data_IF_118580060855
#
_entry.id   IF_118580060855
#
_cell.length_a   1.000
_cell.length_b   1.000
_cell.length_c   1.000
_cell.angle_alpha   90.00
_cell.angle_beta   90.00
_cell.angle_gamma   90.00
#
_symmetry.space_group_name_H-M   'P 1'
#
loop_
_entity.id
_entity.type
_entity.pdbx_description
1 polymer ?
#
# COMPACT_ATOMS: atom_id res chain seq x y z
N UNK A 1 5.61 -12.05 5.77
CA UNK A 1 4.62 -11.85 6.79
C UNK A 1 3.37 -13.03 6.25
N UNK A 2 2.00 -13.19 6.98
CA UNK A 2 1.26 -13.78 6.62
C UNK A 2 -0.16 -12.77 6.89
N UNK A 3 -0.71 -13.21 5.96
CA UNK A 3 -2.69 -12.10 5.89
C UNK A 3 -3.43 -13.00 5.56
N UNK A 4 -4.56 -13.21 5.79
CA UNK A 4 -5.87 -13.96 5.49
C UNK A 4 -6.80 -13.31 5.47
N UNK A 5 -7.74 -12.98 4.42
CA UNK A 5 -8.94 -11.82 4.62
C UNK A 5 -9.92 -12.88 4.87
N UNK A 6 -10.50 -12.12 5.80
CA UNK A 6 -11.83 -13.36 5.92
C UNK A 6 -13.29 -12.28 6.29
N UNK A 7 -14.57 -12.48 6.51
CA UNK A 7 -15.87 -11.88 6.47
C UNK A 7 -15.94 -11.42 8.02
N UNK A 8 -16.28 -10.46 8.40
CA UNK A 8 -16.11 -10.62 10.30
C UNK A 8 -17.89 -9.72 10.29
N UNK A 9 -18.44 -9.82 11.30
CA UNK A 9 -19.19 -8.87 12.19
C UNK A 9 -19.20 -8.58 13.35
N UNK A 10 -18.96 -7.48 13.81
CA UNK A 10 -19.54 -7.01 15.14
C UNK A 10 -21.03 -7.29 16.31
N UNK A 11 -21.18 -7.87 17.45
CA UNK A 11 -22.23 -8.32 17.64
C UNK A 11 -21.89 -7.86 19.11
N UNK A 12 -23.01 -7.33 19.66
CA UNK A 12 -23.26 -6.82 21.32
C UNK A 12 -22.70 -5.81 20.89
N UNK A 13 -22.44 -4.79 20.21
CA UNK A 13 -21.96 -3.42 20.35
C UNK A 13 -23.38 -2.56 20.58
N UNK A 14 -22.40 -1.96 21.87
CA UNK A 14 -22.87 -0.93 22.29
C UNK A 14 -22.98 0.47 22.13
N UNK A 15 -21.81 0.60 21.09
CA UNK A 15 -21.39 2.20 20.70
C UNK A 15 -21.34 1.95 20.02
N UNK A 16 -21.60 3.41 18.94
CA UNK A 16 -21.86 4.17 17.76
C UNK A 16 -20.40 4.50 17.20
N UNK A 17 -19.18 4.72 18.30
CA UNK A 17 -18.51 5.97 17.52
C UNK A 17 -17.60 4.74 16.67
N UNK A 18 -17.40 6.30 15.54
CA UNK A 18 -16.20 5.36 14.94
C UNK A 18 -14.39 4.83 15.10
N UNK A 19 -14.27 4.23 14.42
CA UNK A 19 -12.47 4.35 14.56
C UNK A 19 -11.85 5.29 14.12
N UNK A 20 -11.02 5.82 15.04
CA UNK A 20 -9.56 6.44 14.36
C UNK A 20 -9.27 6.29 12.84
N UNK A 21 -8.78 7.43 12.12
CA UNK A 21 -8.13 6.87 10.89
C UNK A 21 -6.58 6.05 11.49
N UNK A 22 -6.37 5.22 10.84
CA UNK A 22 -5.06 4.32 11.47
C UNK A 22 -4.28 4.87 10.56
N UNK A 23 -3.09 4.74 11.52
CA UNK A 23 -1.50 4.86 11.14
C UNK A 23 -0.60 3.66 10.85
N UNK A 24 0.41 3.77 10.13
CA UNK A 24 1.72 2.91 10.35
C UNK A 24 2.48 2.65 11.37
N UNK A 25 2.01 1.41 11.90
CA UNK A 25 3.15 1.43 13.44
C UNK A 25 4.47 2.00 13.28
N UNK A 26 5.26 2.22 14.32
CA UNK A 26 6.82 2.41 14.45
C UNK A 26 7.32 1.53 15.33
N UNK A 27 8.42 1.27 14.61
CA UNK A 27 9.64 0.74 16.16
C UNK A 27 9.35 1.70 17.03
N UNK A 28 9.47 1.28 18.42
CA UNK A 28 9.85 1.61 19.70
C UNK A 28 10.09 1.38 21.16
N UNK A 29 10.84 0.26 20.29
CA UNK A 29 11.38 -0.82 21.37
C UNK A 29 11.80 0.32 22.55
N UNK A 30 13.24 0.54 21.96
CA UNK A 30 14.25 1.55 22.79
C UNK A 30 13.38 3.15 23.77
N UNK A 31 12.22 3.42 23.01
CA UNK A 31 11.31 4.53 23.56
C UNK A 31 10.33 4.05 23.15
N UNK A 32 9.21 3.55 24.21
CA UNK A 32 7.97 3.27 24.42
C UNK A 32 6.95 4.39 23.95
N UNK A 33 7.36 6.09 24.60
CA UNK A 33 6.39 6.94 24.39
C UNK A 33 6.92 7.79 23.02
N UNK A 34 7.51 6.85 21.86
CA UNK A 34 7.60 7.12 20.31
C UNK A 34 6.75 6.70 20.02
N UNK A 35 5.92 5.07 20.73
CA UNK A 35 4.88 4.34 20.21
C UNK A 35 4.10 4.96 19.39
N UNK A 36 3.18 4.39 17.98
CA UNK A 36 1.89 5.14 17.77
C UNK A 36 0.97 4.96 18.40
N UNK A 37 0.14 6.11 18.92
CA UNK A 37 -0.98 5.78 20.22
C UNK A 37 -2.72 5.44 19.13
N UNK A 38 -3.46 5.30 19.47
CA UNK A 38 -4.54 4.61 18.90
C UNK A 38 -4.49 3.50 17.92
N UNK A 39 -5.61 4.06 16.74
CA UNK A 39 -5.40 3.17 15.45
C UNK A 39 -4.42 2.75 14.96
N UNK A 40 -4.00 1.49 15.02
CA UNK A 40 -2.49 1.51 13.96
C UNK A 40 -2.86 0.09 12.44
N UNK A 41 -2.83 0.57 11.95
CA UNK A 41 -2.83 -0.59 10.49
C UNK A 41 -1.92 -2.01 10.80
N UNK A 42 -2.36 -2.96 9.69
CA UNK A 42 -2.20 -4.24 9.67
C UNK A 42 -0.13 -4.05 9.65
N UNK A 43 0.39 -4.88 9.90
CA UNK A 43 2.11 -4.53 9.28
C UNK A 43 2.15 -5.49 7.94
N UNK A 44 2.49 -4.70 7.20
CA UNK A 44 3.05 -4.64 5.53
C UNK A 44 4.88 -4.50 5.55
N UNK A 45 5.47 -5.18 5.64
CA UNK A 45 7.00 -5.44 6.08
C UNK A 45 7.32 -6.73 5.11
N UNK A 46 8.70 -6.71 4.66
CA UNK A 46 9.42 -7.55 3.76
C UNK A 46 8.44 -7.89 2.06
N UNK A 47 7.95 -6.84 1.64
CA UNK A 47 7.31 -7.04 0.09
C UNK A 47 8.30 -6.06 -0.91
N UNK A 48 7.83 -6.47 -2.20
CA UNK A 48 8.19 -5.44 -2.82
C UNK A 48 7.98 -4.28 -3.08
N UNK A 49 6.89 -4.28 -2.61
CA UNK A 49 5.80 -2.89 -2.92
C UNK A 49 4.70 -2.71 -1.59
N UNK A 50 4.53 -1.53 -1.26
CA UNK A 50 3.16 -1.18 -0.12
C UNK A 50 3.24 -1.70 1.20
N UNK A 51 5.20 -1.59 1.45
CA UNK A 51 5.59 -1.87 3.06
C UNK A 51 4.92 -0.47 3.67
N UNK A 52 4.60 -0.29 4.86
CA UNK A 52 4.08 0.50 5.53
C UNK A 52 5.06 0.73 6.84
N UNK A 53 6.22 -0.25 7.05
CA UNK A 53 7.25 -0.16 7.90
C UNK A 53 8.42 -0.64 7.53
N UNK A 54 9.11 -0.13 7.93
CA UNK A 54 10.76 -0.38 7.49
C UNK A 54 10.91 -0.43 8.58
N UNK A 55 11.91 -1.60 8.98
CA UNK A 55 12.93 -1.92 10.18
C UNK A 55 14.49 -1.82 9.70
N UNK A 56 15.37 -1.54 10.25
CA UNK A 56 16.54 -1.93 10.19
C UNK A 56 17.64 -2.05 11.14
N UNK A 57 18.86 -3.01 11.41
CA UNK A 57 19.34 -3.22 12.86
C UNK A 57 19.11 -4.29 13.81
N UNK A 58 19.22 -3.57 14.85
CA UNK A 58 18.94 -4.71 16.03
C UNK A 58 17.94 -4.61 16.62
N UNK A 59 17.17 -5.66 17.54
CA UNK A 59 16.71 -5.76 18.66
C UNK A 59 17.48 -5.28 19.97
N UNK A 60 17.22 -4.89 21.00
CA UNK A 60 17.26 -4.75 22.15
C UNK A 60 18.31 -6.03 22.89
N UNK A 61 17.03 -7.26 22.05
CA UNK A 61 17.38 -8.81 22.18
C UNK A 61 19.03 -9.13 21.37
N UNK A 62 19.66 -8.09 20.55
CA UNK A 62 20.73 -8.62 19.36
C UNK A 62 19.84 -9.21 18.05
N UNK A 63 18.87 -9.52 18.11
CA UNK A 63 18.10 -9.78 16.87
C UNK A 63 17.61 -8.86 15.65
N UNK A 64 17.98 -9.13 14.43
CA UNK A 64 17.76 -8.19 13.44
C UNK A 64 16.04 -8.35 13.63
N UNK A 65 15.63 -6.38 13.67
CA UNK A 65 14.32 -6.48 13.32
C UNK A 65 13.41 -6.80 12.64
N UNK A 66 12.62 -7.67 13.01
CA UNK A 66 11.43 -8.01 12.87
C UNK A 66 9.89 -7.50 13.16
N UNK A 67 9.45 -7.01 12.07
CA UNK A 67 8.06 -6.28 13.17
C UNK A 67 7.29 -7.40 13.64
N UNK A 68 6.74 -6.96 14.49
CA UNK A 68 5.58 -8.50 15.06
C UNK A 68 4.28 -7.50 15.48
N UNK A 69 3.40 -7.95 15.69
CA UNK A 69 2.46 -7.23 16.84
C UNK A 69 2.74 -7.46 18.48
N UNK A 70 3.42 -7.13 18.82
CA UNK A 70 3.97 -7.12 20.14
C UNK A 70 3.86 -5.26 20.34
N UNK A 71 4.94 -5.20 22.15
CA UNK A 71 4.85 -3.68 22.74
C UNK A 71 6.32 -3.30 22.09
N UNK A 72 6.91 -4.22 21.21
CA UNK A 72 8.13 -3.34 20.23
C UNK A 72 7.84 -2.43 19.02
N UNK A 73 6.27 -2.13 19.00
CA UNK A 73 5.40 -1.47 17.75
C UNK A 73 4.20 -1.10 18.64
N UNK A 74 4.54 -0.87 19.71
CA UNK A 74 2.86 -0.41 20.51
C UNK A 74 1.52 -1.16 20.61
N UNK A 75 1.75 -2.42 20.31
CA UNK A 75 1.11 -3.62 20.20
C UNK A 75 0.23 -4.02 21.75
N UNK A 76 -0.82 -3.08 22.51
CA UNK A 76 -0.90 -4.54 23.86
C UNK A 76 -1.19 -5.94 23.58
N UNK A 77 -0.99 -6.32 24.55
CA UNK A 77 -1.92 -8.00 24.43
C UNK A 77 -3.32 -7.62 24.70
N UNK A 78 -4.20 -8.43 24.26
CA UNK A 78 -5.11 -8.30 24.03
C UNK A 78 -6.28 -7.41 23.28
N UNK A 79 -7.39 -6.88 23.78
CA UNK A 79 -7.59 -5.82 23.01
C UNK A 79 -7.10 -4.18 22.67
N UNK A 80 -7.47 -3.73 21.37
CA UNK A 80 -7.25 -2.27 21.33
C UNK A 80 -7.83 -1.10 21.82
N UNK A 81 -8.29 -0.89 22.93
CA UNK A 81 -8.86 -0.07 23.30
C UNK A 81 -9.08 1.46 22.84
N UNK A 82 -7.80 1.73 22.39
CA UNK A 82 -7.95 3.38 22.26
C UNK A 82 -8.22 3.45 20.31
N UNK A 83 -8.64 2.67 19.77
CA UNK A 83 -8.19 2.97 18.34
C UNK A 83 -10.31 3.49 17.99
N UNK A 84 -10.50 4.26 19.07
CA UNK A 84 -11.47 5.29 18.48
C UNK A 84 -11.41 6.51 18.61
N UNK A 85 -12.36 7.09 17.23
CA UNK A 85 -12.06 8.33 17.09
C UNK A 85 -12.46 9.48 18.68
N UNK A 86 -13.11 9.00 19.82
CA UNK A 86 -13.27 9.49 20.98
C UNK A 86 -13.83 8.81 21.91
N UNK A 87 -15.37 9.17 23.06
CA UNK A 87 -15.65 8.71 23.64
C UNK A 87 -16.70 7.59 23.12
N UNK A 88 -17.07 6.65 23.91
CA UNK A 88 -18.02 5.91 23.40
C UNK A 88 -19.74 7.03 23.68
N UNK A 89 -20.15 6.80 22.38
CA UNK A 89 -21.57 7.27 22.18
C UNK A 89 -22.72 6.32 21.79
N UNK A 90 -23.34 6.12 22.60
CA UNK A 90 -24.73 5.58 23.14
C UNK A 90 -25.33 5.79 22.19
N UNK A 91 -25.67 6.27 20.66
CA UNK A 91 -26.25 6.72 19.99
C UNK A 91 -27.81 5.52 19.74
N UNK A 92 -28.52 6.21 19.31
CA UNK A 92 -30.10 5.01 19.01
C UNK A 92 -29.64 4.83 17.38
N UNK A 93 -29.75 3.45 17.33
CA UNK A 93 -29.26 3.06 15.97
C UNK A 93 -29.97 3.77 14.85
N UNK A 94 -29.09 4.57 14.46
CA UNK A 94 -29.46 5.75 13.42
C UNK A 94 -29.22 4.14 12.30
N UNK A 95 -30.12 3.62 11.69
CA UNK A 95 -30.51 2.84 10.33
C UNK A 95 -29.90 3.63 9.00
N UNK A 96 -28.71 3.42 9.13
CA UNK A 96 -28.20 3.66 7.54
C UNK A 96 -28.57 2.12 6.93
N UNK A 97 -29.50 3.00 5.77
CA UNK A 97 -29.87 2.13 5.13
C UNK A 97 -28.50 1.27 4.18
N UNK A 98 -28.56 0.04 3.84
CA UNK A 98 -27.91 -0.76 3.48
C UNK A 98 -27.41 0.08 2.24
N UNK A 99 -25.91 -0.30 1.91
CA UNK A 99 -25.33 0.66 0.45
C UNK A 99 -26.07 -0.30 -0.95
N UNK A 100 -26.78 0.52 -1.64
CA UNK A 100 -27.71 0.05 -2.66
C UNK A 100 -26.87 -0.73 -3.30
N UNK A 101 -27.60 -2.12 -3.43
CA UNK A 101 -27.01 -3.09 -4.11
C UNK A 101 -27.12 -2.77 -6.01
N UNK A 102 -25.64 -3.08 -6.04
CA UNK A 102 -25.82 -2.65 -7.79
C UNK A 102 -26.49 -3.54 -8.62
N UNK A 103 -27.30 -2.58 -9.10
CA UNK A 103 -28.39 -3.45 -9.90
C UNK A 103 -27.34 -3.47 -11.03
N UNK A 104 -27.68 -4.53 -12.10
CA UNK A 104 -26.84 -5.19 -13.23
C UNK A 104 -27.83 -4.91 -13.83
N UNK A 105 -27.40 -3.56 -14.73
CA UNK A 105 -28.05 -3.13 -16.04
C UNK A 105 -27.54 -3.92 -17.07
N UNK A 106 -28.23 -4.43 -17.48
CA UNK A 106 -28.32 -5.49 -19.17
C UNK A 106 -27.33 -4.85 -19.98
N UNK A 107 -26.54 -5.29 -20.38
CA UNK A 107 -25.70 -4.36 -21.24
C UNK A 107 -26.33 -4.19 -23.03
N UNK A 108 -25.97 -3.40 -23.53
CA UNK A 108 -27.03 -3.95 -24.70
C UNK A 108 -25.94 -3.92 -25.68
N UNK A 109 -26.68 -4.93 -26.37
CA UNK A 109 -26.35 -5.76 -27.90
C UNK A 109 -25.68 -4.11 -29.04
N UNK A 110 -24.75 -4.82 -29.54
CA UNK A 110 -24.07 -4.09 -30.39
C UNK A 110 -25.37 -4.55 -31.63
N UNK A 111 -25.84 -3.08 -31.97
CA UNK A 111 -26.25 -2.78 -33.53
C UNK A 111 -25.16 -2.48 -34.35
N UNK A 112 -24.96 -3.25 -35.81
CA UNK A 112 -24.23 -2.53 -36.23
C UNK A 112 -24.79 -1.56 -37.44
N UNK A 113 -24.29 -0.20 -37.69
CA UNK A 113 -24.69 0.75 -38.77
C UNK A 113 -23.65 0.58 -39.67
N UNK A 114 -23.86 0.49 -40.97
CA UNK A 114 -23.37 0.41 -42.41
C UNK A 114 -22.06 0.86 -42.45
N UNK A 115 -20.83 0.71 -43.31
CA UNK A 115 -19.89 0.71 -44.22
C UNK A 115 -20.16 2.74 -44.57
N UNK A 116 -18.62 3.33 -43.95
CA UNK A 116 -18.58 4.35 -45.19
C UNK A 116 -17.16 4.26 -45.30
N UNK A 117 -16.52 4.61 -46.55
CA UNK A 117 -15.30 4.08 -46.60
C UNK A 117 -13.86 5.58 -47.00
N UNK A 118 -12.86 5.13 -46.45
CA UNK A 118 -11.56 5.41 -46.99
C UNK A 118 -11.12 7.01 -46.29
N UNK A 119 -10.22 7.37 -45.65
CA UNK A 119 -8.32 6.79 -46.12
C UNK A 119 -7.88 6.20 -44.86
N UNK A 120 -6.71 5.71 -45.44
CA UNK A 120 -6.08 5.16 -44.22
C UNK A 120 -4.40 5.39 -44.71
N UNK A 121 -3.50 6.62 -44.28
CA UNK A 121 -2.51 6.78 -44.82
C UNK A 121 -1.43 6.04 -43.87
N UNK A 122 -0.88 4.88 -44.89
CA UNK A 122 0.01 4.05 -43.88
C UNK A 122 1.30 5.04 -44.21
N UNK A 123 1.84 5.18 -42.85
CA UNK A 123 3.07 5.56 -43.04
C UNK A 123 4.08 4.34 -42.47
N UNK A 124 4.18 3.50 -43.01
CA UNK A 124 5.35 2.44 -43.08
C UNK A 124 7.15 3.06 -42.76
N UNK A 125 8.17 2.32 -42.28
CA UNK A 125 9.28 2.39 -42.13
C UNK A 125 10.16 3.01 -41.45
N UNK A 126 11.05 3.18 -40.52
CA UNK A 126 11.93 2.08 -40.43
C UNK A 126 12.37 1.60 -38.92
N UNK A 127 12.91 0.47 -38.63
CA UNK A 127 13.48 0.00 -37.48
C UNK A 127 15.22 0.45 -37.96
N UNK A 128 15.72 1.67 -36.93
CA UNK A 128 17.02 2.16 -36.91
C UNK A 128 17.77 1.19 -36.04
N UNK A 129 18.76 -0.11 -36.73
CA UNK A 129 19.68 -0.43 -35.65
C UNK A 129 20.85 0.09 -34.89
N UNK A 130 21.16 0.29 -33.59
CA UNK A 130 22.19 -0.09 -33.04
C UNK A 130 23.44 1.15 -33.04
N UNK A 131 24.05 1.51 -32.11
CA UNK A 131 25.14 2.14 -32.13
C UNK A 131 25.57 2.13 -30.61
N UNK A 132 26.26 1.08 -30.45
CA UNK A 132 26.99 0.55 -29.27
C UNK A 132 28.42 1.55 -29.14
N UNK A 133 28.77 1.76 -29.98
CA UNK A 133 30.03 2.69 -30.83
C UNK A 133 30.71 3.67 -30.36
N UNK A 134 29.85 4.18 -29.47
CA UNK A 134 30.48 5.65 -29.08
C UNK A 134 30.62 5.96 -27.34
N UNK A 135 30.68 4.70 -26.57
CA UNK A 135 31.26 4.80 -25.44
C UNK A 135 33.09 4.39 -25.18
N UNK A 136 33.32 3.21 -26.34
CA UNK A 136 34.37 2.74 -26.01
C UNK A 136 35.88 3.76 -26.67
N UNK A 137 35.18 4.67 -27.59
CA UNK A 137 35.93 5.38 -28.42
C UNK A 137 36.27 6.49 -27.25
N UNK A 138 35.21 6.94 -26.27
CA UNK A 138 35.50 7.54 -25.33
C UNK A 138 36.53 7.41 -24.30
N UNK A 139 36.60 6.45 -23.81
CA UNK A 139 37.40 5.76 -22.48
C UNK A 139 39.05 6.03 -23.38
N UNK A 140 38.93 6.01 -24.61
CA UNK A 140 40.37 5.73 -25.02
C UNK A 140 41.06 6.95 -25.70
N UNK A 141 40.33 8.15 -25.44
CA UNK A 141 40.91 9.30 -25.22
C UNK A 141 41.14 10.25 -24.38
N UNK A 142 40.63 9.65 -22.97
CA UNK A 142 41.13 9.82 -22.05
C UNK A 142 42.32 9.52 -21.39
N UNK A 143 42.86 8.23 -21.94
CA UNK A 143 43.91 7.63 -21.83
C UNK A 143 45.21 8.18 -22.46
N UNK A 144 44.76 9.17 -23.26
CA UNK A 144 46.53 9.96 -24.18
C UNK A 144 46.05 10.55 -23.32
N UNK A 145 45.80 11.71 -22.66
CA UNK A 145 46.26 12.54 -21.74
C UNK A 145 46.97 12.55 -20.39
N UNK A 146 46.89 11.67 -20.22
CA UNK A 146 47.59 11.57 -18.84
C UNK A 146 49.17 10.94 -18.80
N UNK A 147 49.84 11.09 -19.72
CA UNK A 147 50.88 10.49 -20.57
C UNK A 147 51.56 11.71 -20.88
N UNK A 148 52.25 12.88 -20.22
CA UNK A 148 53.01 13.57 -20.15
C UNK A 148 53.18 14.76 -18.86
#
# INVERSE_FOLDING_TARGET
MYHQAFKCQVTGATSVTPLAAPKPAVWCEDNPSKCVKGAKQMIYWNQKTGNNIVTSGYDLARQPRSPAYNQKLGFADGAQNDIFAGPPSYGKPTTTAAPPRPTTTAAPTPTKPADDELEVVCVTRTKAKRSEATHLARMHRRRAELNF
#
